data_IF_607916025016
#
_entry.id   IF_607916025016
#
_cell.length_a   1.000
_cell.length_b   1.000
_cell.length_c   1.000
_cell.angle_alpha   90.00
_cell.angle_beta   90.00
_cell.angle_gamma   90.00
#
_symmetry.space_group_name_H-M   'P 1'
#
loop_
_entity.id
_entity.type
_entity.pdbx_description
1 polymer ?
#
# COMPACT_ATOMS: atom_id res chain seq x y z
N UNK A 1 22.51 -14.97 -3.50
CA UNK A 1 21.86 -14.54 -2.37
C UNK A 1 22.06 -13.32 -2.26
N UNK A 2 21.33 -12.30 -1.56
CA UNK A 2 21.81 -11.05 -1.05
C UNK A 2 22.51 -11.59 0.15
N UNK A 3 23.64 -11.41 1.10
CA UNK A 3 24.31 -11.99 2.03
C UNK A 3 24.41 -10.85 2.91
N UNK A 4 24.62 -9.48 2.45
CA UNK A 4 24.64 -8.27 3.22
C UNK A 4 23.67 -7.58 2.68
N UNK A 5 23.79 -5.96 3.40
CA UNK A 5 23.59 -4.61 2.76
C UNK A 5 24.64 -3.89 3.45
N UNK A 6 25.57 -3.15 2.31
CA UNK A 6 26.36 -1.77 2.63
C UNK A 6 25.78 -0.71 2.10
N UNK A 7 25.16 0.11 3.34
CA UNK A 7 24.52 1.11 2.63
C UNK A 7 23.25 0.15 1.84
N UNK A 8 23.15 1.16 0.88
CA UNK A 8 22.20 0.74 -0.09
C UNK A 8 22.64 -0.14 -1.47
N UNK A 9 23.82 -0.79 -1.13
CA UNK A 9 24.73 -1.29 -2.04
C UNK A 9 24.33 -2.97 -1.42
N UNK A 10 24.01 -3.90 -2.56
CA UNK A 10 23.61 -5.21 -1.98
C UNK A 10 24.96 -5.82 -2.84
N UNK A 11 25.40 -6.82 -1.12
CA UNK A 11 27.02 -7.85 -1.44
C UNK A 11 25.75 -9.38 -1.92
N UNK A 12 26.77 -10.08 -2.81
CA UNK A 12 25.85 -11.21 -3.23
C UNK A 12 26.84 -11.93 -2.38
N UNK A 13 26.17 -13.42 -2.12
CA UNK A 13 27.27 -14.37 -2.33
C UNK A 13 26.34 -15.60 -2.70
N UNK A 14 26.98 -17.09 -2.83
CA UNK A 14 26.44 -18.14 -3.23
C UNK A 14 25.05 -18.85 -2.36
N UNK A 15 24.03 -19.64 -2.61
CA UNK A 15 23.03 -20.10 -1.91
C UNK A 15 23.84 -20.65 -0.51
N UNK A 16 24.67 -21.77 -0.89
CA UNK A 16 24.95 -22.57 -0.23
C UNK A 16 25.86 -21.67 1.03
N UNK A 17 26.39 -21.06 0.78
CA UNK A 17 26.95 -20.17 2.26
C UNK A 17 26.32 -19.14 2.96
N UNK A 18 24.84 -18.43 1.89
CA UNK A 18 24.18 -17.81 2.76
C UNK A 18 22.61 -18.63 3.46
N UNK A 19 22.55 -19.86 3.25
CA UNK A 19 21.64 -20.76 3.31
C UNK A 19 22.25 -22.03 3.20
N UNK A 20 22.94 -22.29 4.63
CA UNK A 20 24.23 -23.80 4.94
C UNK A 20 22.78 -24.92 5.04
N UNK A 21 21.88 -24.78 6.10
CA UNK A 21 21.08 -25.80 6.06
C UNK A 21 19.88 -26.04 4.98
N UNK A 22 19.68 -25.16 4.01
CA UNK A 22 18.73 -25.32 3.48
C UNK A 22 18.97 -26.49 2.34
N UNK A 23 17.99 -27.35 1.77
CA UNK A 23 17.81 -28.54 0.96
C UNK A 23 16.68 -28.35 0.36
N UNK A 24 16.88 -28.33 -1.32
CA UNK A 24 15.90 -28.17 -1.77
C UNK A 24 14.98 -29.27 -2.17
N UNK A 25 15.15 -30.49 -1.83
CA UNK A 25 14.25 -31.46 -1.49
C UNK A 25 13.58 -31.84 -0.32
N UNK A 26 13.90 -31.30 0.89
CA UNK A 26 13.34 -30.79 1.87
C UNK A 26 12.30 -29.82 2.16
N UNK A 27 13.09 -28.61 1.50
CA UNK A 27 12.54 -27.26 1.92
C UNK A 27 11.74 -26.85 1.16
N UNK A 28 12.17 -26.96 -0.46
CA UNK A 28 10.78 -26.82 -1.65
C UNK A 28 9.42 -27.18 -1.31
N UNK A 29 8.30 -26.54 -1.42
CA UNK A 29 6.86 -26.68 -1.52
C UNK A 29 6.73 -28.12 -2.98
N UNK A 30 5.96 -28.85 -3.04
CA UNK A 30 5.59 -29.42 -4.58
C UNK A 30 5.27 -28.24 -5.50
N UNK A 31 5.52 -28.33 -6.38
CA UNK A 31 5.63 -27.21 -7.81
C UNK A 31 3.76 -27.13 -7.63
N UNK A 32 3.17 -27.84 -7.07
CA UNK A 32 1.45 -28.11 -7.62
C UNK A 32 0.60 -26.90 -6.61
N UNK A 33 1.40 -26.88 -5.37
CA UNK A 33 1.54 -26.45 -3.71
C UNK A 33 1.87 -24.63 -4.06
N UNK A 34 2.92 -24.79 -4.85
CA UNK A 34 3.20 -23.16 -4.51
C UNK A 34 2.01 -22.10 -5.07
N UNK A 35 1.68 -22.46 -6.32
CA UNK A 35 0.54 -21.27 -7.17
C UNK A 35 -0.75 -21.28 -5.90
N UNK A 36 -1.19 -22.36 -5.42
CA UNK A 36 -2.11 -22.24 -4.63
C UNK A 36 -2.02 -21.56 -3.24
N UNK A 37 -1.01 -21.66 -2.98
CA UNK A 37 -0.25 -21.18 -1.76
C UNK A 37 -0.02 -19.38 -2.07
N UNK A 38 0.92 -19.32 -3.06
CA UNK A 38 0.68 -17.63 -3.58
C UNK A 38 -0.55 -16.95 -3.99
N UNK A 39 -1.62 -17.63 -4.24
CA UNK A 39 -2.84 -17.26 -4.37
C UNK A 39 -3.53 -16.67 -3.14
N UNK A 40 -3.40 -17.78 -2.05
CA UNK A 40 -3.97 -17.54 -0.97
C UNK A 40 -3.35 -16.46 0.12
N UNK A 41 -2.02 -16.16 -0.03
CA UNK A 41 -1.17 -15.09 0.43
C UNK A 41 -1.69 -14.01 -0.10
N UNK A 42 -2.04 -14.23 -1.26
CA UNK A 42 -2.35 -12.61 -1.91
C UNK A 42 -3.56 -12.65 -1.29
N UNK A 43 -4.76 -13.02 -1.31
CA UNK A 43 -6.01 -13.01 -1.07
C UNK A 43 -6.54 -12.44 0.59
N UNK A 44 -5.36 -12.95 1.27
CA UNK A 44 -5.08 -12.62 2.55
C UNK A 44 -4.66 -10.97 3.07
N UNK A 45 -3.91 -10.72 2.19
CA UNK A 45 -2.60 -9.55 1.68
C UNK A 45 -3.66 -8.33 1.63
N UNK A 46 -4.65 -8.76 0.27
CA UNK A 46 -5.42 -7.33 -0.24
C UNK A 46 -6.54 -7.12 0.29
N UNK A 47 -7.36 -8.37 1.20
CA UNK A 47 -8.54 -8.15 1.64
C UNK A 47 -9.61 -8.69 0.89
N UNK A 48 -9.57 -8.12 -0.34
CA UNK A 48 -10.80 -8.01 -1.24
C UNK A 48 -10.15 -7.93 -2.56
N UNK A 49 -10.41 -8.94 -2.92
CA UNK A 49 -9.75 -9.38 -4.66
C UNK A 49 -10.62 -9.49 -5.63
N UNK A 50 -10.39 -9.54 -7.45
CA UNK A 50 -10.70 -9.88 -8.18
C UNK A 50 -10.00 -10.55 -9.26
N UNK A 51 -9.92 -11.86 -9.55
CA UNK A 51 -9.28 -13.02 -10.44
C UNK A 51 -8.39 -11.92 -11.18
N UNK A 52 -8.78 -11.33 -11.81
CA UNK A 52 -7.53 -10.23 -12.92
C UNK A 52 -6.25 -9.44 -11.75
N UNK A 53 -6.81 -9.44 -10.45
CA UNK A 53 -5.81 -8.34 -9.81
C UNK A 53 -4.45 -9.15 -9.35
N UNK A 54 -5.25 -10.20 -8.58
CA UNK A 54 -4.11 -11.45 -7.63
C UNK A 54 -2.44 -11.78 -8.36
N UNK A 55 -2.62 -11.67 -9.87
CA UNK A 55 -0.81 -11.92 -10.29
C UNK A 55 -0.04 -10.81 -10.11
N UNK A 56 -0.56 -9.70 -9.97
CA UNK A 56 0.48 -8.10 -9.57
C UNK A 56 1.18 -8.42 -7.95
N UNK A 57 0.65 -9.15 -7.03
CA UNK A 57 1.21 -9.37 -6.07
C UNK A 57 2.66 -9.69 -6.10
N UNK A 58 2.85 -11.32 -6.26
CA UNK A 58 4.10 -11.66 -6.66
C UNK A 58 4.68 -12.20 -7.84
N UNK A 59 4.10 -11.37 -8.89
CA UNK A 59 4.25 -11.07 -10.29
C UNK A 59 4.35 -12.26 -10.97
N UNK A 60 3.20 -12.95 -11.02
CA UNK A 60 2.67 -14.19 -11.37
C UNK A 60 1.88 -13.78 -13.06
N UNK A 61 2.41 -14.40 -14.05
CA UNK A 61 1.70 -14.65 -15.23
C UNK A 61 0.45 -13.65 -15.40
N UNK A 62 0.41 -12.77 -16.17
CA UNK A 62 -0.81 -12.19 -16.25
C UNK A 62 -1.74 -12.77 -17.21
N UNK A 63 -2.68 -13.19 -16.50
CA UNK A 63 -3.88 -13.70 -16.58
C UNK A 63 -4.87 -13.85 -15.97
N UNK A 64 -6.05 -14.11 -16.34
CA UNK A 64 -7.08 -14.51 -14.97
C UNK A 64 -6.94 -15.23 -14.78
N UNK A 65 -7.01 -15.90 -13.20
CA UNK A 65 -6.30 -16.73 -11.69
C UNK A 65 -8.36 -16.93 -11.66
N UNK A 66 -9.74 -16.87 -12.24
CA UNK A 66 -10.69 -17.30 -11.83
C UNK A 66 -10.97 -18.64 -11.15
N UNK A 67 -10.65 -19.74 -12.05
CA UNK A 67 -10.74 -21.07 -11.55
C UNK A 67 -9.57 -21.97 -10.84
N UNK A 68 -7.89 -21.33 -10.41
CA UNK A 68 -7.80 -21.08 -9.08
C UNK A 68 -8.44 -20.58 -7.92
N UNK A 69 -9.08 -19.37 -7.86
CA UNK A 69 -9.67 -18.88 -7.21
C UNK A 69 -11.23 -19.55 -6.31
N UNK A 70 -11.90 -19.70 -7.69
CA UNK A 70 -12.84 -20.80 -7.06
C UNK A 70 -12.40 -22.05 -6.78
N UNK A 71 -11.24 -22.70 -6.97
CA UNK A 71 -11.07 -23.80 -6.57
C UNK A 71 -10.29 -23.42 -4.51
N UNK A 72 -10.09 -22.61 -4.52
CA UNK A 72 -9.79 -21.79 -2.80
C UNK A 72 -10.96 -21.90 -2.41
N UNK A 73 -11.83 -21.11 -2.67
CA UNK A 73 -12.96 -20.80 -2.62
C UNK A 73 -14.07 -21.98 -2.18
N UNK A 74 -13.85 -23.27 -3.16
CA UNK A 74 -14.57 -24.36 -2.87
C UNK A 74 -13.72 -25.05 -1.97
N UNK A 75 -12.78 -25.05 -1.54
CA UNK A 75 -11.84 -25.69 -0.23
C UNK A 75 -12.50 -25.10 1.19
N UNK A 76 -12.96 -23.82 0.93
CA UNK A 76 -13.30 -22.92 1.65
C UNK A 76 -12.27 -21.89 2.52
N UNK A 77 -11.00 -21.87 1.36
CA UNK A 77 -9.95 -20.57 1.95
C UNK A 77 -10.36 -19.41 1.65
N UNK A 78 -11.28 -19.09 0.39
CA UNK A 78 -11.94 -17.70 -0.15
C UNK A 78 -13.35 -18.02 0.23
N UNK A 79 -14.11 -17.11 0.49
CA UNK A 79 -15.69 -16.52 0.23
C UNK A 79 -15.80 -15.70 -0.63
N UNK A 80 -16.71 -16.17 -2.07
CA UNK A 80 -17.13 -15.16 -2.76
C UNK A 80 -17.89 -14.11 -2.23
N UNK A 81 -17.62 -12.83 -2.75
CA UNK A 81 -18.85 -12.06 -2.57
C UNK A 81 -18.91 -10.73 -3.45
N UNK A 82 -20.50 -10.54 -3.95
CA UNK A 82 -20.90 -9.52 -4.64
C UNK A 82 -20.56 -8.07 -4.36
N UNK A 83 -20.60 -7.45 -5.26
CA UNK A 83 -19.98 -5.98 -4.68
C UNK A 83 -20.82 -5.09 -5.81
N UNK A 84 -21.41 -4.50 -4.87
CA UNK A 84 -22.53 -3.11 -5.61
C UNK A 84 -21.45 -2.40 -6.87
N UNK A 85 -22.13 -2.70 -8.32
CA UNK A 85 -21.90 -1.86 -8.97
C UNK A 85 -20.34 -2.81 -9.98
N UNK A 86 -20.08 -4.02 -9.33
CA UNK A 86 -19.29 -5.20 -10.22
C UNK A 86 -19.63 -6.10 -11.33
N UNK A 87 -19.34 -6.11 -11.70
CA UNK A 87 -19.87 -6.91 -12.92
C UNK A 87 -19.54 -8.68 -12.49
N UNK A 88 -17.83 -8.71 -12.41
CA UNK A 88 -17.53 -9.96 -11.78
C UNK A 88 -17.78 -10.21 -10.18
N UNK A 89 -17.31 -11.53 -9.65
CA UNK A 89 -17.23 -11.77 -8.30
C UNK A 89 -16.05 -11.45 -7.91
N UNK A 90 -16.14 -11.06 -6.56
CA UNK A 90 -15.18 -10.86 -5.77
C UNK A 90 -14.43 -11.78 -4.89
N UNK A 91 -13.84 -11.85 -4.14
CA UNK A 91 -13.23 -13.02 -3.23
C UNK A 91 -12.47 -12.33 -1.98
N UNK A 92 -13.14 -12.66 -0.76
CA UNK A 92 -12.32 -12.34 0.47
C UNK A 92 -11.53 -13.67 1.14
N UNK A 93 -10.67 -13.42 1.95
CA UNK A 93 -9.84 -14.46 2.53
C UNK A 93 -10.65 -14.86 3.76
N UNK A 94 -10.78 -16.35 4.26
CA UNK A 94 -11.69 -16.51 5.11
C UNK A 94 -11.40 -16.05 7.08
N UNK A 95 -9.75 -15.54 7.01
CA UNK A 95 -9.81 -14.82 8.15
C UNK A 95 -10.11 -13.55 8.35
N UNK A 96 -11.41 -13.09 7.22
CA UNK A 96 -11.81 -11.93 7.11
C UNK A 96 -13.02 -12.21 7.71
N UNK A 97 -13.97 -13.33 7.38
CA UNK A 97 -15.18 -13.82 7.39
C UNK A 97 -15.95 -12.89 8.65
N UNK A 98 -15.22 -12.46 9.70
CA UNK A 98 -15.68 -12.04 11.11
C UNK A 98 -16.14 -10.76 10.83
N UNK A 99 -15.86 -9.95 9.79
CA UNK A 99 -15.63 -8.45 9.19
C UNK A 99 -16.73 -8.63 8.23
N UNK A 100 -17.35 -9.39 7.22
CA UNK A 100 -17.98 -9.51 6.28
C UNK A 100 -19.76 -8.93 6.88
N UNK A 101 -20.41 -9.13 7.76
CA UNK A 101 -21.47 -8.50 7.96
C UNK A 101 -21.50 -7.00 8.45
N UNK A 102 -20.20 -6.60 9.02
CA UNK A 102 -20.00 -4.91 9.14
C UNK A 102 -19.70 -4.42 7.54
N UNK A 103 -19.19 -4.76 6.74
CA UNK A 103 -19.00 -4.83 5.50
C UNK A 103 -20.09 -4.48 4.88
N UNK A 104 -21.03 -5.60 4.84
CA UNK A 104 -22.02 -5.10 4.46
C UNK A 104 -23.39 -4.61 5.29
N UNK A 105 -23.96 -4.11 6.44
CA UNK A 105 -24.19 -3.22 6.92
C UNK A 105 -23.51 -1.61 6.64
N UNK A 106 -22.52 -1.45 6.31
CA UNK A 106 -21.65 -0.27 6.13
C UNK A 106 -21.18 0.21 7.41
N UNK A 107 -21.23 -0.88 8.00
CA UNK A 107 -20.91 -0.27 9.89
C UNK A 107 -19.06 -0.52 10.31
N UNK A 108 -18.21 -0.87 8.96
CA UNK A 108 -16.89 -0.78 9.38
C UNK A 108 -16.30 0.52 9.62
N UNK A 109 -15.36 0.84 10.40
CA UNK A 109 -14.77 1.98 10.65
C UNK A 109 -13.01 1.55 10.53
N UNK A 110 -12.62 2.43 10.15
CA UNK A 110 -11.26 2.54 9.63
C UNK A 110 -10.69 3.64 10.71
N UNK A 111 -9.57 3.51 11.46
CA UNK A 111 -8.88 4.68 12.73
C UNK A 111 -7.75 4.80 11.66
N UNK A 112 -7.50 3.90 10.83
CA UNK A 112 -5.90 4.46 10.14
C UNK A 112 -5.55 5.54 9.78
N UNK A 113 -4.59 6.83 10.39
CA UNK A 113 -4.25 7.83 9.35
C UNK A 113 -2.68 7.10 8.63
N UNK A 114 -2.22 7.38 7.63
CA UNK A 114 -0.62 6.93 7.05
C UNK A 114 -0.09 7.79 6.54
N UNK A 115 0.95 8.23 5.83
CA UNK A 115 1.43 8.37 4.34
C UNK A 115 1.96 6.95 4.10
N UNK A 116 1.44 6.54 3.13
CA UNK A 116 1.93 5.44 2.36
C UNK A 116 3.07 5.58 1.30
N UNK A 117 3.89 4.12 1.14
CA UNK A 117 5.00 4.09 0.39
C UNK A 117 4.45 4.14 -0.96
N UNK A 118 5.38 4.73 -2.19
CA UNK A 118 4.36 4.71 -3.93
C UNK A 118 4.66 3.23 -3.95
N UNK A 119 5.32 2.34 -3.00
CA UNK A 119 5.45 0.75 -3.39
C UNK A 119 4.47 0.19 -2.45
N UNK A 120 3.79 0.64 -1.69
CA UNK A 120 2.64 0.06 -0.98
C UNK A 120 1.58 -0.97 -1.97
N UNK A 121 1.38 -1.67 -1.15
CA UNK A 121 0.18 -2.53 -1.94
C UNK A 121 -1.42 -2.26 -1.94
N UNK A 122 -1.20 -1.10 -0.98
CA UNK A 122 -2.85 -0.18 -1.58
C UNK A 122 -2.80 0.55 -2.60
N UNK A 123 -1.78 1.13 -3.18
CA UNK A 123 -1.89 1.41 -4.70
C UNK A 123 -0.98 1.52 -5.78
N UNK A 124 0.42 0.50 -5.31
CA UNK A 124 1.26 0.33 -6.21
C UNK A 124 0.50 -0.50 -7.90
N UNK A 125 -0.64 -1.28 -7.41
CA UNK A 125 -1.59 -1.18 -8.90
C UNK A 125 -2.27 -0.49 -9.09
N UNK A 126 -2.13 0.28 -9.78
CA UNK A 126 -2.99 1.87 -10.61
C UNK A 126 -4.58 1.47 -10.21
N UNK A 127 -4.91 0.09 -11.60
CA UNK A 127 -6.14 -0.23 -11.72
C UNK A 127 -6.87 -0.01 -10.47
N UNK A 128 -6.07 -1.01 -9.07
CA UNK A 128 -6.69 -1.37 -8.21
C UNK A 128 -7.13 -0.52 -7.40
N UNK A 129 -6.34 0.45 -7.48
CA UNK A 129 -6.09 1.95 -6.65
C UNK A 129 -7.26 2.63 -7.59
N UNK A 130 -7.56 2.62 -8.48
CA UNK A 130 -8.51 3.48 -9.19
C UNK A 130 -10.10 3.31 -8.99
N UNK A 131 -9.67 1.78 -8.75
CA UNK A 131 -11.29 1.24 -8.52
C UNK A 131 -11.52 1.21 -7.12
N UNK A 132 -10.79 0.81 -5.98
CA UNK A 132 -11.09 0.94 -5.11
C UNK A 132 -11.41 2.04 -4.20
N UNK A 133 -10.47 2.95 -4.72
CA UNK A 133 -10.71 4.52 -4.12
C UNK A 133 -10.97 5.65 -4.62
N UNK A 134 -11.24 5.23 -6.40
CA UNK A 134 -11.45 6.39 -7.40
C UNK A 134 -9.79 7.23 -7.25
N UNK A 135 -8.79 6.55 -6.96
CA UNK A 135 -7.67 7.39 -6.76
C UNK A 135 -6.75 6.95 -7.92
N UNK A 136 -6.18 8.31 -8.97
CA UNK A 136 -5.16 8.16 -9.49
C UNK A 136 -3.85 8.41 -9.26
N UNK A 137 -2.97 7.42 -9.28
CA UNK A 137 -1.94 7.70 -9.01
C UNK A 137 -0.90 7.32 -9.85
N UNK A 138 0.34 7.89 -9.97
CA UNK A 138 1.84 7.48 -10.25
C UNK A 138 2.77 8.16 -9.90
N UNK A 139 3.55 7.22 -9.67
CA UNK A 139 5.02 7.95 -8.97
C UNK A 139 5.98 8.59 -10.28
N UNK A 140 5.96 9.54 -9.90
CA UNK A 140 6.62 10.66 -11.10
C UNK A 140 8.27 11.13 -11.10
N UNK A 141 8.92 9.82 -10.20
CA UNK A 141 10.74 9.99 -10.09
C UNK A 141 11.31 9.70 -11.13
N UNK A 142 10.40 9.22 -12.40
CA UNK A 142 10.92 9.28 -13.66
C UNK A 142 10.68 10.07 -14.30
N UNK A 143 9.77 10.87 -14.42
CA UNK A 143 9.56 11.80 -14.89
C UNK A 143 10.09 13.06 -14.93
N UNK A 144 10.68 13.82 -16.11
CA UNK A 144 11.31 15.00 -16.05
C UNK A 144 11.03 16.11 -14.88
N UNK A 145 11.33 17.00 -14.18
CA UNK A 145 10.81 17.95 -13.43
C UNK A 145 9.61 18.70 -14.10
N UNK A 146 10.47 19.31 -14.83
CA UNK A 146 9.32 20.42 -16.09
C UNK A 146 7.93 19.38 -16.18
N UNK A 147 7.64 18.07 -16.36
CA UNK A 147 6.43 17.45 -16.69
C UNK A 147 6.12 17.04 -15.54
N UNK A 148 6.42 17.18 -13.93
CA UNK A 148 5.72 16.38 -12.86
C UNK A 148 4.41 17.33 -12.41
N UNK A 149 3.45 16.54 -12.32
CA UNK A 149 2.32 17.43 -11.57
C UNK A 149 1.81 17.48 -10.26
N UNK A 150 2.65 16.50 -9.53
CA UNK A 150 2.60 16.44 -8.12
C UNK A 150 4.05 16.46 -7.45
N UNK A 151 4.97 16.12 -7.97
CA UNK A 151 6.52 16.10 -7.38
C UNK A 151 7.00 15.02 -7.71
N UNK A 152 8.09 14.38 -6.93
CA UNK A 152 9.30 13.44 -7.14
C UNK A 152 8.97 12.36 -6.83
N UNK A 153 8.91 12.51 -5.50
CA UNK A 153 8.30 11.09 -4.71
C UNK A 153 7.35 11.21 -4.01
N UNK A 154 5.87 11.72 -3.96
CA UNK A 154 4.81 11.42 -3.64
C UNK A 154 4.31 10.65 -2.63
N UNK A 155 3.91 11.13 -1.80
CA UNK A 155 3.59 9.93 -0.67
C UNK A 155 1.48 9.71 -0.26
N UNK A 156 0.89 9.01 -0.77
CA UNK A 156 -0.18 9.06 -0.70
C UNK A 156 -0.80 9.04 0.29
N UNK A 157 -1.88 9.85 1.12
CA UNK A 157 -2.66 9.75 2.16
C UNK A 157 -3.40 9.26 2.81
N UNK A 158 -3.37 7.75 3.57
CA UNK A 158 -4.27 7.51 3.62
C UNK A 158 -5.23 7.72 5.22
N UNK A 159 -6.33 7.94 5.00
CA UNK A 159 -6.96 8.38 5.87
C UNK A 159 -8.58 7.57 6.42
N UNK A 160 -8.53 6.85 7.74
CA UNK A 160 -9.37 6.02 7.80
C UNK A 160 -10.76 5.34 6.66
N UNK A 161 -9.59 4.81 5.76
CA UNK A 161 -9.60 3.83 4.29
C UNK A 161 -9.85 4.76 3.39
N UNK A 162 -9.91 6.13 3.31
CA UNK A 162 -9.68 6.82 2.12
C UNK A 162 -8.78 7.40 1.73
N UNK A 163 -8.10 7.50 0.68
CA UNK A 163 -7.09 8.53 -0.14
C UNK A 163 -7.36 10.04 -0.27
N UNK A 164 -6.97 10.57 0.53
CA UNK A 164 -7.61 11.71 0.42
C UNK A 164 -6.75 12.77 0.04
N UNK A 165 -5.68 12.51 -0.32
CA UNK A 165 -4.52 13.43 -1.12
C UNK A 165 -3.34 12.66 -1.15
N UNK A 166 -1.68 13.55 -1.20
CA UNK A 166 -0.57 13.05 -1.48
C UNK A 166 0.29 14.34 -1.06
N UNK A 167 1.33 13.78 -0.58
CA UNK A 167 2.53 14.32 0.19
C UNK A 167 3.99 14.37 -0.89
N UNK A 168 4.39 15.78 -1.71
CA UNK A 168 6.16 15.65 -2.04
C UNK A 168 6.95 16.01 -0.70
N UNK A 169 7.63 15.37 -0.27
CA UNK A 169 8.17 14.97 0.79
C UNK A 169 9.72 14.84 1.02
N UNK A 170 10.45 15.37 1.54
CA UNK A 170 12.08 15.46 1.73
C UNK A 170 13.14 15.29 2.67
N UNK A 171 13.36 14.08 3.46
CA UNK A 171 14.06 14.07 4.77
C UNK A 171 15.58 14.40 4.42
N UNK A 172 15.84 15.45 4.98
CA UNK A 172 17.30 16.35 4.99
C UNK A 172 17.71 15.96 5.95
N UNK A 173 18.22 14.76 6.20
CA UNK A 173 18.70 13.81 7.83
C UNK A 173 20.26 13.91 7.79
N UNK A 174 20.74 15.02 7.37
CA UNK A 174 22.09 15.61 7.94
C UNK A 174 21.53 16.96 8.27
N UNK A 175 20.64 17.68 8.46
CA UNK A 175 19.62 19.04 9.09
C UNK A 175 18.78 18.07 10.22
N UNK A 176 18.32 17.01 10.24
CA UNK A 176 17.23 16.86 11.32
C UNK A 176 15.71 16.93 10.48
N UNK A 177 15.65 17.48 9.34
CA UNK A 177 14.68 18.17 8.89
C UNK A 177 13.80 17.40 7.74
N UNK A 178 12.24 17.04 8.11
CA UNK A 178 11.33 16.73 7.07
C UNK A 178 10.51 17.59 6.76
N UNK A 179 11.00 18.09 5.04
CA UNK A 179 10.33 18.91 4.67
C UNK A 179 8.59 18.24 3.77
N UNK A 180 8.06 19.03 4.27
CA UNK A 180 6.75 19.06 3.17
C UNK A 180 6.98 20.31 1.99
N UNK A 181 7.23 19.85 1.00
CA UNK A 181 7.62 20.32 -0.39
C UNK A 181 5.91 21.31 -0.77
N UNK A 182 5.47 19.91 -0.90
CA UNK A 182 3.79 20.23 -1.24
C UNK A 182 2.71 18.98 -1.19
N UNK A 183 1.84 19.42 -0.56
CA UNK A 183 0.81 18.91 -0.19
C UNK A 183 -0.85 18.94 -1.00
N UNK A 184 -1.00 18.36 -1.75
CA UNK A 184 -1.81 17.90 -3.12
C UNK A 184 -3.32 17.68 -1.72
N UNK A 185 -4.80 17.86 -2.03
CA UNK A 185 -5.80 17.09 -1.41
C UNK A 185 -6.27 17.05 -2.63
N UNK A 186 -7.31 15.58 -2.49
CA UNK A 186 -7.63 14.77 -3.97
C UNK A 186 -9.18 15.54 -4.22
N UNK A 187 -9.24 15.71 -5.26
CA UNK A 187 -10.43 16.27 -5.24
C UNK A 187 -11.98 16.09 -4.78
N UNK A 188 -12.68 16.47 -4.56
CA UNK A 188 -13.75 16.29 -3.74
C UNK A 188 -13.76 15.89 -2.30
N UNK A 189 -12.45 16.07 -1.70
CA UNK A 189 -12.00 15.89 -0.15
C UNK A 189 -12.31 16.91 0.82
N UNK A 190 -12.79 17.12 1.81
CA UNK A 190 -13.31 17.73 2.59
C UNK A 190 -12.23 17.79 3.36
N UNK A 191 -10.82 18.50 3.14
CA UNK A 191 -9.81 18.91 4.26
C UNK A 191 -9.83 19.51 5.42
N UNK A 192 -11.08 19.69 6.17
CA UNK A 192 -11.17 20.38 7.67
C UNK A 192 -10.09 19.63 8.43
N UNK A 193 -10.43 20.38 9.77
CA UNK A 193 -9.45 20.53 10.99
C UNK A 193 -9.16 19.21 11.69
N UNK A 194 -9.44 18.10 11.49
CA UNK A 194 -9.70 17.11 12.01
C UNK A 194 -9.32 16.03 11.24
N UNK A 195 -9.26 16.24 9.83
CA UNK A 195 -8.21 15.46 8.57
C UNK A 195 -6.74 16.14 9.31
N UNK A 196 -6.66 17.29 8.97
CA UNK A 196 -5.83 17.89 9.23
C UNK A 196 -5.03 17.22 10.85
N UNK A 197 -5.44 17.09 11.76
CA UNK A 197 -4.96 17.11 12.55
C UNK A 197 -4.23 15.33 12.81
N UNK A 198 -5.27 14.74 11.68
CA UNK A 198 -4.67 13.20 11.88
C UNK A 198 -3.59 13.00 11.13
N UNK A 199 -3.59 13.61 10.14
CA UNK A 199 -2.77 13.75 9.11
C UNK A 199 -1.09 14.42 9.38
N UNK A 200 -1.33 15.38 10.14
CA UNK A 200 -0.01 16.42 11.03
C UNK A 200 0.43 15.11 12.04
N UNK A 201 -0.10 14.19 12.96
CA UNK A 201 0.38 13.50 13.66
C UNK A 201 0.90 12.50 12.67
N UNK A 202 0.31 12.00 11.39
CA UNK A 202 1.29 10.66 10.80
C UNK A 202 2.10 11.24 10.05
N UNK A 203 2.38 12.69 9.30
CA UNK A 203 3.47 12.98 9.06
C UNK A 203 4.37 13.19 10.25
N UNK A 204 4.49 13.60 11.38
CA UNK A 204 4.91 13.90 12.78
C UNK A 204 5.61 12.37 12.98
N UNK A 205 5.15 11.38 13.02
CA UNK A 205 5.09 10.11 13.31
C UNK A 205 5.93 9.40 11.89
N UNK A 206 5.60 10.03 10.54
CA UNK A 206 6.79 9.71 9.73
C UNK A 206 8.41 10.26 9.50
N UNK A 207 8.40 11.09 10.30
CA UNK A 207 9.21 11.97 10.37
C UNK A 207 10.51 11.87 11.46
N UNK A 208 9.56 11.56 12.50
CA UNK A 208 10.38 10.69 13.55
C UNK A 208 11.45 9.78 12.91
N UNK A 209 10.37 8.96 12.61
CA UNK A 209 11.20 7.03 11.92
C UNK A 209 12.20 7.64 11.49
N UNK A 210 11.57 8.82 10.22
CA UNK A 210 13.22 9.02 9.32
C UNK A 210 14.30 9.72 10.48
N UNK A 211 14.15 9.99 11.46
CA UNK A 211 15.14 10.36 12.06
C UNK A 211 15.32 11.64 11.93
N UNK A 212 14.10 12.44 11.12
CA UNK A 212 14.16 14.27 10.58
C UNK A 212 12.97 14.74 11.79
N UNK A 213 12.86 14.40 13.12
CA UNK A 213 11.62 15.27 13.73
C UNK A 213 11.54 16.92 13.22
N UNK A 214 11.96 17.58 13.25
CA UNK A 214 11.63 18.64 12.41
C UNK A 214 11.26 18.71 10.92
N UNK A 215 9.51 19.26 11.21
CA UNK A 215 8.74 19.93 10.17
C UNK A 215 8.68 20.99 9.90
N UNK A 216 9.11 20.92 8.48
CA UNK A 216 8.86 22.25 7.65
C UNK A 216 7.79 22.19 6.54
N UNK A 217 7.10 23.31 6.24
CA UNK A 217 6.08 23.49 5.40
C UNK A 217 6.46 24.37 4.29
N UNK A 218 6.46 24.20 2.74
CA UNK A 218 6.31 25.11 1.68
C UNK A 218 5.03 25.44 1.22
N UNK A 219 4.33 23.99 1.10
CA UNK A 219 2.91 24.43 0.43
C UNK A 219 2.05 23.11 1.16
N UNK A 220 1.07 23.65 2.17
CA UNK A 220 -0.40 23.44 2.60
C UNK A 220 -1.19 23.94 2.84
N UNK A 221 -2.23 23.00 2.96
CA UNK A 221 -3.81 23.27 3.39
C UNK A 221 -3.45 24.46 4.60
N UNK A 222 -3.96 25.67 4.73
CA UNK A 222 -3.54 26.14 5.83
C UNK A 222 -4.04 25.58 7.06
N UNK A 223 -5.09 24.33 7.18
CA UNK A 223 -5.91 24.02 8.00
C UNK A 223 -4.64 22.69 9.28
N UNK A 224 -3.45 22.28 8.13
CA UNK A 224 -2.55 21.35 7.84
C UNK A 224 -1.44 22.02 8.87
N UNK A 225 -1.24 23.58 7.93
CA UNK A 225 -0.06 24.10 9.19
C UNK A 225 -0.29 24.51 9.85
N UNK A 226 -1.99 24.97 10.73
CA UNK A 226 -1.64 25.01 11.81
C UNK A 226 -2.02 23.92 13.07
N UNK A 227 -2.26 22.84 12.28
CA UNK A 227 -2.35 21.44 12.87
C UNK A 227 -0.77 21.21 12.94
N UNK A 228 0.22 21.53 12.13
CA UNK A 228 1.65 20.72 12.67
C UNK A 228 2.34 22.11 13.42
N UNK A 229 1.86 23.23 13.74
CA UNK A 229 2.22 24.45 14.70
C UNK A 229 1.91 24.07 15.89
N UNK A 230 0.74 23.41 15.82
CA UNK A 230 0.18 23.25 17.28
C UNK A 230 0.45 22.04 18.08
N UNK A 231 1.40 20.98 17.51
CA UNK A 231 1.65 19.91 18.30
C UNK A 231 3.38 19.49 18.19
#
# INVERSE_FOLDING_TARGET
>A
MVSERRNFQRVYDVRERVLPDWDDARDLPPREAVLPALLDLTCRALGVVRADWVADYYRLPRRSYRAELEQLADAGDLIPVAIDGWKEPAYVHRSLEAWLPAAEADTLRSTVTTLLSPFDPVVWDRRRASTLFGFDYTIECYTPEHKRRYGYFCLPVLHRGRLVGRVDAKAHRTLGTFELKAVHVEPGVRFGTGVAADVAKAVKKLAAWHGTPDVTVRRAPPELEKALAAT
#
